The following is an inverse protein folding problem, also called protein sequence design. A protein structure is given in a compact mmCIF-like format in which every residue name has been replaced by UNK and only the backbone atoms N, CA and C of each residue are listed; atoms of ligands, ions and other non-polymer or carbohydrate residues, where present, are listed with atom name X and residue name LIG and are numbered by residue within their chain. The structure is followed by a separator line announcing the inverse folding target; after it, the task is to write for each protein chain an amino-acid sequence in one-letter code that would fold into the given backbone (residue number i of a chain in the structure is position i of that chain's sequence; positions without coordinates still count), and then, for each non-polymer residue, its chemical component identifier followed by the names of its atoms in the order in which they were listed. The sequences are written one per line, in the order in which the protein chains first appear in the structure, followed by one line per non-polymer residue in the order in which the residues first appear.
data_IF_696039879095
#
_entry.id   IF_696039879095
#
_cell.length_a   1.000
_cell.length_b   1.000
_cell.length_c   1.000
_cell.angle_alpha   90.00
_cell.angle_beta   90.00
_cell.angle_gamma   90.00
#
_symmetry.space_group_name_H-M   'P 1'
#
loop_
_entity.id
_entity.type
_entity.pdbx_description
1 polymer ?
#
# COMPACT_ATOMS: atom_id res chain seq x y z
N UNK A 1 -3.39 -31.89 10.00
CA UNK A 1 -4.69 -30.78 9.17
C UNK A 1 -4.27 -29.29 9.75
N UNK A 2 -3.29 -29.13 10.60
CA UNK A 2 -3.38 -27.80 11.07
C UNK A 2 -1.91 -26.86 10.11
N UNK A 3 -0.87 -28.02 9.84
CA UNK A 3 0.32 -28.29 8.74
C UNK A 3 -0.34 -27.50 7.24
N UNK A 4 -1.48 -27.69 6.85
CA UNK A 4 -1.75 -27.92 5.25
C UNK A 4 -2.50 -25.86 5.20
N UNK A 5 -3.50 -26.10 6.30
CA UNK A 5 -3.75 -24.71 6.91
C UNK A 5 -2.50 -23.21 6.54
N UNK A 6 -1.43 -23.43 7.50
CA UNK A 6 -0.27 -23.12 7.54
C UNK A 6 0.69 -22.53 6.30
N UNK A 7 0.69 -23.54 5.46
CA UNK A 7 1.13 -23.74 3.81
C UNK A 7 0.06 -23.39 3.02
N UNK A 8 -1.05 -22.81 3.37
CA UNK A 8 -2.06 -22.00 2.59
C UNK A 8 -1.65 -20.64 2.91
N UNK A 9 -1.06 -20.01 3.75
CA UNK A 9 -0.66 -18.51 3.70
C UNK A 9 0.61 -18.39 3.49
N UNK A 10 0.71 -18.48 2.10
CA UNK A 10 1.57 -18.16 0.78
C UNK A 10 2.14 -16.65 1.05
N UNK A 11 3.31 -16.40 2.20
CA UNK A 11 4.08 -15.79 2.62
C UNK A 11 4.02 -14.24 1.76
N UNK A 12 3.06 -13.76 2.46
CA UNK A 12 3.33 -12.06 1.88
C UNK A 12 3.79 -10.84 2.93
N UNK A 13 4.55 -10.25 2.26
CA UNK A 13 4.92 -9.15 3.28
C UNK A 13 3.86 -7.95 3.51
N UNK A 14 4.11 -7.55 4.54
CA UNK A 14 3.19 -6.51 4.66
C UNK A 14 4.26 -5.18 5.12
N UNK A 15 4.37 -4.01 3.83
CA UNK A 15 5.57 -3.16 4.01
C UNK A 15 4.85 -1.96 4.74
N UNK A 16 5.03 -1.17 5.71
CA UNK A 16 4.40 -0.05 6.42
C UNK A 16 5.68 0.81 6.66
N UNK A 17 5.36 1.90 6.10
CA UNK A 17 6.27 3.31 6.06
C UNK A 17 5.90 4.51 5.74
N UNK A 18 6.24 4.84 7.06
CA UNK A 18 5.85 6.22 7.22
C UNK A 18 6.17 7.38 7.72
N UNK A 19 6.43 8.45 7.22
CA UNK A 19 7.51 9.65 7.82
C UNK A 19 6.48 11.34 7.39
N UNK A 20 7.15 11.43 8.89
CA UNK A 20 6.56 12.99 9.18
C UNK A 20 7.68 14.17 9.37
N UNK A 21 7.48 15.07 8.87
CA UNK A 21 8.45 16.36 8.95
C UNK A 21 7.78 17.86 8.70
N UNK A 22 8.75 18.47 9.58
CA UNK A 22 8.28 20.18 9.53
C UNK A 22 9.22 21.06 8.91
N UNK A 23 8.74 21.61 7.75
CA UNK A 23 9.64 22.71 7.45
C UNK A 23 9.32 23.98 6.64
N UNK A 24 8.33 24.16 7.74
CA UNK A 24 7.39 25.55 8.54
C UNK A 24 6.22 25.42 7.98
N UNK A 25 6.16 23.88 7.41
CA UNK A 25 4.71 23.58 7.41
C UNK A 25 4.59 21.44 7.75
N UNK A 26 3.60 21.16 8.52
CA UNK A 26 3.55 19.76 8.66
C UNK A 26 3.70 19.02 7.87
N UNK A 27 3.97 18.20 7.10
CA UNK A 27 4.37 17.56 6.20
C UNK A 27 4.85 15.90 6.31
N UNK A 28 4.05 15.32 5.33
CA UNK A 28 4.96 13.90 5.45
C UNK A 28 4.53 12.76 4.08
N UNK A 29 4.87 11.63 4.35
CA UNK A 29 4.26 10.17 4.01
C UNK A 29 3.79 9.29 4.18
N UNK A 30 3.10 8.20 3.94
CA UNK A 30 2.05 6.97 4.60
C UNK A 30 2.07 6.15 3.22
N UNK A 31 2.53 5.03 3.80
CA UNK A 31 2.54 3.90 2.77
C UNK A 31 2.24 2.67 3.58
N UNK A 32 1.62 1.77 2.76
CA UNK A 32 1.31 0.57 3.43
C UNK A 32 0.99 -0.66 2.07
N UNK A 33 1.42 -1.45 2.10
CA UNK A 33 1.85 -2.48 0.85
C UNK A 33 1.56 -3.88 0.87
N UNK A 34 0.88 -4.33 0.43
CA UNK A 34 0.69 -5.80 0.48
C UNK A 34 1.76 -6.50 -0.91
N UNK A 35 2.86 -7.46 -0.36
CA UNK A 35 3.96 -7.87 -1.32
C UNK A 35 3.83 -9.03 -1.49
N UNK A 36 4.07 -9.44 -2.61
CA UNK A 36 4.25 -11.50 -2.59
C UNK A 36 5.58 -11.35 -2.72
N UNK A 37 6.36 -13.37 -2.79
CA UNK A 37 7.27 -13.15 -2.71
C UNK A 37 7.86 -13.10 -4.34
N UNK A 38 7.45 -13.07 -4.92
CA UNK A 38 8.02 -12.04 -6.14
C UNK A 38 7.72 -10.93 -6.71
N UNK A 39 7.67 -9.78 -5.22
CA UNK A 39 7.86 -8.62 -5.57
C UNK A 39 6.56 -8.02 -6.11
N UNK A 40 5.63 -8.95 -6.46
CA UNK A 40 4.16 -8.29 -7.09
C UNK A 40 3.49 -7.71 -6.01
N UNK A 41 2.91 -6.95 -6.03
CA UNK A 41 1.88 -5.46 -5.41
C UNK A 41 1.08 -6.29 -5.69
N UNK A 42 0.07 -6.85 -4.12
CA UNK A 42 -1.02 -7.24 -4.02
C UNK A 42 -1.76 -6.33 -4.26
N UNK A 43 -1.99 -5.20 -3.52
CA UNK A 43 -2.18 -3.62 -2.93
C UNK A 43 -0.94 -2.93 -2.03
N UNK A 44 -1.63 -1.93 -2.98
CA UNK A 44 -0.59 -0.48 -2.25
C UNK A 44 -1.48 0.92 -2.07
N UNK A 45 -0.86 1.35 -1.38
CA UNK A 45 -2.45 2.66 -0.61
C UNK A 45 -0.87 3.63 -0.49
N UNK A 46 -0.31 4.59 -1.30
CA UNK A 46 0.26 5.80 -0.68
C UNK A 46 -0.12 7.02 -0.69
N UNK A 47 0.01 7.69 0.28
CA UNK A 47 -0.43 8.92 0.66
C UNK A 47 1.24 9.76 1.05
N UNK A 48 0.77 11.27 0.16
CA UNK A 48 1.90 12.40 0.91
C UNK A 48 0.58 13.50 0.75
N UNK A 49 1.39 13.88 2.12
CA UNK A 49 -0.05 15.65 2.74
C UNK A 49 1.16 16.75 3.28
N UNK A 50 0.82 17.95 2.54
CA UNK A 50 1.53 18.98 3.56
C UNK A 50 0.10 20.09 4.00
N UNK A 51 0.20 19.96 5.38
CA UNK A 51 -0.58 21.09 6.04
C UNK A 51 -0.26 22.66 5.99
N UNK A 52 -0.18 23.61 5.10
CA UNK A 52 0.06 24.91 4.81
C UNK A 52 -1.33 25.56 6.04
N UNK A 53 -0.92 27.09 6.47
CA UNK A 53 -1.29 27.37 7.24
C UNK A 53 -3.26 27.80 7.30
N UNK A 54 -3.19 27.47 5.78
CA UNK A 54 -4.97 27.55 5.33
C UNK A 54 -5.47 25.99 5.74
N UNK A 55 -6.12 26.17 6.65
CA UNK A 55 -7.07 24.37 7.23
C UNK A 55 -7.25 23.63 6.35
N UNK A 56 -6.90 23.80 5.28
CA UNK A 56 -7.22 22.62 3.88
C UNK A 56 -5.83 22.21 3.46
N UNK A 57 -5.43 20.97 4.20
CA UNK A 57 -3.88 20.65 4.05
C UNK A 57 -4.15 19.90 2.38
N UNK A 58 -3.36 19.96 2.14
CA UNK A 58 -2.54 19.56 0.59
C UNK A 58 -2.67 18.00 0.57
N UNK A 59 -3.51 17.13 0.06
CA UNK A 59 -2.97 15.79 0.05
C UNK A 59 -3.17 14.84 -1.38
N UNK A 60 -2.39 14.43 -1.86
CA UNK A 60 -1.97 12.88 -2.86
C UNK A 60 -2.09 11.63 -2.76
N UNK A 61 -3.04 10.78 -2.74
CA UNK A 61 -3.38 9.37 -2.86
C UNK A 61 -3.18 8.71 -3.80
N UNK A 62 -2.12 7.66 -3.70
CA UNK A 62 -2.34 6.78 -4.73
C UNK A 62 -2.54 5.14 -4.51
N UNK A 63 -3.41 4.65 -5.21
CA UNK A 63 -4.04 3.01 -4.34
C UNK A 63 -3.62 2.38 -5.99
N UNK A 64 -2.45 0.98 -5.67
CA UNK A 64 -2.69 0.47 -7.07
C UNK A 64 -3.19 -0.96 -6.54
N UNK A 65 -3.38 -1.28 -6.58
CA UNK A 65 -4.76 -2.72 -6.63
C UNK A 65 -4.60 -3.75 -7.32
N UNK A 66 -4.06 -5.50 -7.69
CA UNK A 66 -4.46 -6.04 -8.43
C UNK A 66 -5.94 -7.01 -8.05
N UNK A 67 -6.13 -6.82 -9.24
CA UNK A 67 -7.96 -7.00 -9.52
C UNK A 67 -8.32 -8.21 -10.77
N UNK A 68 -8.17 -9.04 -10.56
CA UNK A 68 -8.40 -10.55 -11.54
C UNK A 68 -6.75 -10.35 -12.39
N UNK A 69 -7.40 -9.90 -13.42
CA UNK A 69 -5.66 -10.24 -14.71
C UNK A 69 -5.34 -8.42 -15.31
N UNK A 70 -5.69 -7.33 -13.90
CA UNK A 70 -5.62 -5.67 -14.23
C UNK A 70 -4.67 -5.56 -12.99
N UNK A 71 -4.51 -4.28 -13.35
CA UNK A 71 -4.23 -3.44 -11.79
C UNK A 71 -4.75 -1.93 -12.20
N UNK A 72 -5.52 -2.21 -10.89
CA UNK A 72 -6.58 -0.97 -10.82
C UNK A 72 -5.40 0.05 -9.80
N UNK A 73 -5.93 1.53 -10.67
CA UNK A 73 -4.86 2.58 -9.93
C UNK A 73 -5.84 3.42 -9.80
N UNK A 74 -5.99 4.13 -8.89
CA UNK A 74 -6.83 5.94 -8.50
C UNK A 74 -5.75 6.43 -7.99
N UNK A 75 -5.63 7.68 -8.59
CA UNK A 75 -4.91 9.05 -8.01
C UNK A 75 -5.84 9.69 -7.53
N UNK A 76 -5.97 10.36 -6.30
CA UNK A 76 -6.95 11.38 -5.58
C UNK A 76 -5.46 12.82 -5.29
N UNK A 77 -6.10 13.85 -5.58
CA UNK A 77 -5.68 15.45 -4.85
C UNK A 77 -6.76 16.25 -4.01
N UNK A 78 -6.84 16.31 -3.10
CA UNK A 78 -7.47 17.19 -2.59
C UNK A 78 -7.35 18.64 -3.20
N UNK A 79 -6.26 19.28 -3.00
CA UNK A 79 -6.21 20.72 -3.44
C UNK A 79 -6.88 21.10 -5.66
N UNK A 80 -6.60 19.94 -6.11
CA UNK A 80 -6.89 20.14 -7.56
C UNK A 80 -8.14 19.66 -7.84
N UNK A 81 -8.98 18.73 -6.58
CA UNK A 81 -10.34 17.60 -6.80
C UNK A 81 -10.05 16.66 -7.66
N UNK A 82 -8.96 16.35 -7.93
CA UNK A 82 -8.80 14.91 -8.85
C UNK A 82 -8.85 13.79 -8.22
N UNK A 83 -9.88 13.02 -9.16
CA UNK A 83 -9.96 11.70 -8.84
C UNK A 83 -9.62 10.61 -10.63
N UNK A 84 -8.53 10.35 -10.39
CA UNK A 84 -8.10 9.84 -11.65
C UNK A 84 -7.91 8.24 -11.08
N UNK A 85 -8.83 7.34 -12.33
CA UNK A 85 -8.97 6.00 -12.13
C UNK A 85 -7.96 5.25 -13.34
N UNK A 86 -7.47 4.75 -13.83
CA UNK A 86 -6.77 3.66 -14.21
C UNK A 86 -6.89 2.28 -14.32
N UNK A 87 -6.63 1.47 -15.44
CA UNK A 87 -6.35 0.24 -15.81
C UNK A 87 -5.38 -0.48 -16.55
N UNK A 88 -4.36 -0.85 -15.76
CA UNK A 88 -3.03 -1.24 -16.44
C UNK A 88 -3.45 -2.74 -16.35
N UNK A 89 -3.13 -3.96 -17.88
CA UNK A 89 -2.73 -5.06 -18.01
C UNK A 89 -1.64 -5.63 -17.70
N UNK A 90 -1.52 -7.12 -17.25
CA UNK A 90 -0.86 -7.34 -16.37
C UNK A 90 0.78 -7.87 -17.46
N UNK A 91 0.44 -8.17 -19.00
CA UNK A 91 1.45 -7.26 -19.97
C UNK A 91 2.13 -6.17 -19.75
N UNK A 92 1.16 -5.05 -19.44
CA UNK A 92 1.72 -3.77 -19.11
C UNK A 92 2.72 -3.47 -17.57
N UNK A 93 2.36 -4.33 -17.20
CA UNK A 93 2.68 -4.37 -15.94
C UNK A 93 3.95 -5.36 -15.59
N UNK A 94 4.59 -5.91 -16.65
CA UNK A 94 4.92 -7.09 -16.21
C UNK A 94 6.54 -6.97 -15.62
N UNK A 95 7.34 -6.04 -15.55
CA UNK A 95 8.60 -5.55 -14.24
C UNK A 95 8.05 -4.64 -13.82
N UNK A 96 6.76 -3.93 -13.37
CA UNK A 96 6.53 -3.23 -12.71
C UNK A 96 6.66 -3.58 -11.24
N UNK A 97 7.11 -2.47 -10.49
CA UNK A 97 7.36 -2.34 -8.86
C UNK A 97 6.28 -1.66 -8.51
N UNK A 98 5.73 -1.83 -7.22
CA UNK A 98 5.35 -0.47 -5.97
C UNK A 98 6.24 0.00 -5.51
N UNK A 99 6.14 1.31 -4.33
CA UNK A 99 6.97 1.60 -3.89
C UNK A 99 7.50 0.71 -2.63
N UNK A 100 6.18 -0.25 -2.12
CA UNK A 100 6.92 -0.84 -1.05
C UNK A 100 7.28 -2.37 -1.44
N UNK A 101 6.77 -3.18 -2.76
CA UNK A 101 8.08 -3.91 -3.84
C UNK A 101 9.44 -3.52 -3.21
N UNK A 102 9.87 -2.06 -3.43
CA UNK A 102 10.94 -1.37 -4.01
C UNK A 102 11.72 -1.74 -2.85
N UNK A 103 11.55 -1.26 -1.74
CA UNK A 103 11.77 -1.70 -0.31
C UNK A 103 12.28 -2.92 -0.41
N UNK A 104 11.54 -3.89 -0.15
CA UNK A 104 11.74 -5.58 -0.61
C UNK A 104 12.86 -5.93 -0.93
N UNK A 105 12.39 -5.32 -2.38
CA UNK A 105 13.61 -5.61 -3.61
C UNK A 105 15.07 -5.16 -3.18
N UNK A 106 15.15 -3.92 -3.03
CA UNK A 106 16.59 -3.51 -2.29
C UNK A 106 17.18 -3.70 -1.43
N UNK A 107 16.27 -4.06 -0.60
CA UNK A 107 16.77 -5.31 1.09
C UNK A 107 17.35 -6.42 0.51
N UNK A 108 16.60 -6.93 -0.32
CA UNK A 108 16.96 -8.58 -0.76
C UNK A 108 18.07 -8.20 -1.65
N UNK A 109 18.41 -7.34 -2.89
CA UNK A 109 19.03 -6.84 -4.04
C UNK A 109 20.74 -7.04 -2.73
N UNK A 110 20.74 -6.31 -1.47
CA UNK A 110 21.89 -5.80 -0.17
C UNK A 110 22.18 -7.12 0.37
N UNK A 111 21.43 -8.14 0.40
CA UNK A 111 21.64 -9.24 1.46
C UNK A 111 21.91 -10.72 0.35
N UNK A 112 21.57 -10.22 -0.58
CA UNK A 112 21.87 -11.33 -1.85
C UNK A 112 23.53 -10.87 -2.30
N UNK A 113 24.29 -9.64 -2.11
CA UNK A 113 25.50 -8.77 -2.26
C UNK A 113 25.45 -8.49 -4.10
N UNK A 114 24.32 -8.37 -4.31
CA UNK A 114 23.60 -7.60 -5.91
C UNK A 114 24.71 -6.84 -5.71
N UNK A 115 25.56 -6.97 -7.12
CA UNK A 115 26.26 -5.18 -7.99
C UNK A 115 25.72 -5.23 -9.03
N UNK A 116 25.60 -3.95 -9.52
CA UNK A 116 25.44 -4.00 -11.09
C UNK A 116 24.43 -3.32 -11.05
N UNK A 117 23.84 -3.15 -12.60
CA UNK A 117 22.38 -2.25 -13.09
C UNK A 117 21.26 -2.73 -13.53
N UNK A 118 20.27 -2.34 -13.42
CA UNK A 118 19.15 -3.31 -14.24
C UNK A 118 17.98 -1.87 -14.03
N UNK A 119 16.94 -2.35 -14.71
CA UNK A 119 15.85 -1.44 -15.12
C UNK A 119 14.02 -2.25 -15.39
N UNK A 120 13.68 -1.21 -14.15
CA UNK A 120 12.02 -2.00 -13.59
C UNK A 120 10.92 -0.70 -14.31
N UNK A 121 9.88 -1.17 -14.42
CA UNK A 121 8.87 -0.05 -14.25
C UNK A 121 8.68 0.75 -12.82
N UNK A 122 7.80 1.88 -12.52
CA UNK A 122 7.01 2.13 -11.01
C UNK A 122 6.01 3.06 -11.77
N UNK A 123 5.30 3.57 -10.32
CA UNK A 123 3.96 4.74 -10.45
C UNK A 123 4.55 5.38 -9.44
N UNK A 124 4.43 6.94 -10.29
CA UNK A 124 4.53 7.70 -9.45
C UNK A 124 3.34 8.41 -8.62
N UNK A 125 2.89 9.08 -7.81
CA UNK A 125 2.03 9.23 -7.48
C UNK A 125 0.48 9.95 -8.01
N UNK A 126 1.00 10.32 -9.19
CA UNK A 126 -0.03 10.84 -10.03
C UNK A 126 -0.58 9.35 -10.98
N UNK A 127 -0.30 8.13 -10.54
CA UNK A 127 -0.60 7.18 -11.23
C UNK A 127 -0.12 6.97 -12.95
N UNK A 128 0.87 8.00 -13.27
CA UNK A 128 1.65 7.51 -14.08
C UNK A 128 2.36 6.42 -14.23
N UNK A 129 3.25 5.67 -15.41
CA UNK A 129 4.31 5.27 -14.88
C UNK A 129 5.11 5.59 -15.46
N UNK A 130 6.11 5.05 -14.86
CA UNK A 130 7.68 5.76 -14.85
C UNK A 130 8.86 4.71 -14.60
N UNK A 131 9.84 5.15 -15.73
CA UNK A 131 11.29 4.70 -15.52
C UNK A 131 11.58 4.24 -14.47
N UNK A 132 12.33 3.26 -13.86
CA UNK A 132 13.16 3.09 -12.58
C UNK A 132 14.75 2.51 -12.96
N UNK A 133 15.63 2.86 -13.14
CA UNK A 133 16.84 2.46 -12.92
C UNK A 133 17.54 2.07 -11.73
N UNK A 134 17.89 1.12 -11.59
CA UNK A 134 18.99 1.11 -10.09
C UNK A 134 20.18 0.76 -10.39
N UNK A 135 21.04 0.88 -9.15
CA UNK A 135 22.64 1.07 -9.77
C UNK A 135 22.98 0.83 -8.17
N UNK A 136 23.53 -1.01 -7.98
CA UNK A 136 23.94 -1.19 -6.41
C UNK A 136 24.88 -1.03 -6.79
N UNK A 137 26.10 -0.65 -5.69
CA UNK A 137 27.36 -0.62 -5.55
C UNK A 137 27.64 -0.61 -4.01
N UNK A 138 29.17 -1.33 -3.94
CA UNK A 138 29.99 -1.70 -2.61
C UNK A 138 29.71 -3.04 -2.43
N UNK A 139 30.25 -3.82 -0.92
CA UNK A 139 30.04 -3.14 0.13
C UNK A 139 31.27 -1.59 0.42
N UNK A 140 30.92 -0.68 0.84
CA UNK A 140 32.30 0.00 1.16
C UNK A 140 31.53 0.38 2.69
N UNK A 141 33.16 0.54 3.38
CA UNK A 141 32.88 1.28 4.89
C UNK A 141 33.29 2.42 5.10
N UNK A 142 31.78 2.93 5.42
CA UNK A 142 31.28 4.32 5.95
C UNK A 142 31.17 4.36 7.41
N UNK A 143 31.69 5.86 7.79
CA UNK A 143 31.33 6.38 9.06
C UNK A 143 30.30 6.88 9.43
N UNK A 144 29.74 6.27 10.39
CA UNK A 144 28.10 6.20 10.92
C UNK A 144 28.01 6.51 12.53
N UNK A 145 27.84 7.55 12.88
CA UNK A 145 27.97 8.19 14.15
C UNK A 145 29.12 7.76 15.23
N UNK A 146 30.38 7.76 14.38
CA UNK A 146 31.64 7.26 14.69
C UNK A 146 32.05 5.62 14.90
N UNK A 147 31.28 5.06 14.12
CA UNK A 147 31.67 3.55 14.40
C UNK A 147 31.36 3.70 12.39
N UNK A 148 32.77 2.37 12.24
CA UNK A 148 33.04 1.99 10.96
C UNK A 148 31.94 0.65 10.56
N UNK A 149 30.93 0.94 9.52
CA UNK A 149 30.32 0.21 8.97
C UNK A 149 30.23 -0.55 7.73
N UNK A 150 30.06 -1.69 7.70
CA UNK A 150 29.91 -1.84 5.52
C UNK A 150 29.07 -1.94 4.98
N UNK A 151 28.75 -1.00 4.23
CA UNK A 151 27.40 -1.04 3.61
C UNK A 151 27.33 -0.99 2.08
N UNK A 152 25.69 -1.18 1.86
CA UNK A 152 26.02 -0.82 0.27
C UNK A 152 24.90 0.72 -0.10
N UNK A 153 25.64 1.20 -1.28
CA UNK A 153 24.78 2.25 -1.71
C UNK A 153 23.97 1.81 -2.79
N UNK A 154 22.58 1.56 -3.11
CA UNK A 154 21.65 1.97 -4.36
C UNK A 154 21.39 3.27 -4.41
N UNK A 155 21.60 3.48 -5.84
CA UNK A 155 21.51 4.48 -6.76
C UNK A 155 20.07 4.13 -7.34
N UNK A 156 18.53 4.96 -7.35
CA UNK A 156 17.35 4.91 -7.86
C UNK A 156 17.53 5.91 -8.72
N UNK A 157 17.03 5.76 -10.04
CA UNK A 157 16.46 6.74 -10.59
C UNK A 157 15.21 6.71 -11.46
N UNK A 158 14.49 7.56 -10.92
CA UNK A 158 13.08 7.56 -11.55
C UNK A 158 12.81 8.38 -12.94
N UNK A 159 12.37 8.29 -13.88
CA UNK A 159 11.95 9.43 -14.83
C UNK A 159 10.59 8.97 -15.34
N UNK A 160 10.14 10.26 -15.02
CA UNK A 160 8.75 10.74 -15.34
C UNK A 160 8.14 10.38 -17.12
N UNK A 161 7.28 10.00 -17.15
CA UNK A 161 6.90 10.23 -18.73
C UNK A 161 7.24 12.08 -19.39
N UNK A 162 7.13 13.05 -18.19
CA UNK A 162 7.06 14.46 -19.03
C UNK A 162 8.44 14.53 -18.79
N UNK A 163 9.61 13.73 -18.66
CA UNK A 163 11.22 13.96 -18.86
C UNK A 163 11.46 14.20 -16.94
N UNK A 164 11.03 14.59 -16.22
CA UNK A 164 11.46 14.87 -15.11
C UNK A 164 11.99 13.82 -14.32
N UNK A 165 13.56 13.88 -14.03
CA UNK A 165 14.23 12.96 -13.60
C UNK A 165 14.38 12.87 -11.65
N UNK A 166 14.26 12.05 -11.35
CA UNK A 166 14.01 12.18 -9.44
C UNK A 166 15.15 10.95 -9.33
N UNK A 167 16.57 11.69 -8.94
CA UNK A 167 17.25 10.85 -8.51
C UNK A 167 17.40 10.06 -6.76
N UNK A 168 17.69 9.40 -6.31
CA UNK A 168 17.61 8.42 -4.98
C UNK A 168 18.51 8.24 -4.36
N UNK A 169 19.52 7.84 -3.22
CA UNK A 169 20.42 7.25 -3.06
C UNK A 169 20.23 6.81 -0.92
N UNK A 170 20.51 5.31 -1.49
CA UNK A 170 19.75 5.18 -0.38
C UNK A 170 20.96 3.74 0.22
N UNK A 171 21.54 4.13 1.21
CA UNK A 171 22.76 3.24 2.09
C UNK A 171 21.75 2.35 2.76
N UNK A 172 22.32 1.04 2.91
CA UNK A 172 21.87 0.06 3.62
C UNK A 172 23.12 -0.73 4.43
N UNK A 173 22.77 -1.09 5.71
CA UNK A 173 23.49 -2.10 5.95
C UNK A 173 23.95 -3.68 5.26
N UNK A 174 24.88 -4.32 5.52
CA UNK A 174 25.01 -5.60 4.69
C UNK A 174 23.44 -6.46 5.31
N UNK A 175 23.02 -6.13 5.93
CA UNK A 175 22.19 -7.52 6.42
C UNK A 175 20.45 -6.23 5.80
N UNK A 176 20.04 -5.35 4.96
CA UNK A 176 19.42 -4.76 4.06
C UNK A 176 18.37 -4.19 5.44
N UNK A 177 19.22 -3.08 6.58
CA UNK A 177 18.34 -2.28 7.23
C UNK A 177 18.90 -0.99 6.43
N UNK A 178 18.33 -0.23 6.39
CA UNK A 178 18.12 1.22 5.45
C UNK A 178 18.86 1.81 6.91
N UNK A 179 19.97 2.61 6.26
CA UNK A 179 20.82 2.95 6.89
C UNK A 179 20.12 4.86 6.98
N UNK A 180 20.44 5.24 5.55
CA UNK A 180 20.03 7.00 5.24
C UNK A 180 19.33 6.50 3.60
N UNK A 181 18.55 7.41 3.72
CA UNK A 181 17.59 7.91 2.07
C UNK A 181 18.12 9.28 2.28
N UNK A 182 18.66 9.60 0.77
CA UNK A 182 18.59 11.02 0.63
C UNK A 182 17.78 11.35 -1.00
N UNK A 183 17.44 12.34 -1.38
CA UNK A 183 16.83 13.01 -2.71
C UNK A 183 17.46 14.19 -2.97
N UNK A 184 18.01 13.75 -4.12
CA UNK A 184 18.90 15.00 -5.28
C UNK A 184 17.94 16.24 -5.10
N UNK A 185 18.72 17.46 -4.95
CA UNK A 185 18.36 18.24 -4.72
C UNK A 185 17.01 19.03 -3.57
N UNK A 186 16.95 17.89 -2.94
CA UNK A 186 16.08 18.30 -1.43
C UNK A 186 16.91 17.65 -0.69
N UNK A 187 16.75 19.02 0.68
CA UNK A 187 17.45 18.83 1.87
C UNK A 187 16.91 18.02 2.66
N UNK A 188 15.79 16.79 2.71
CA UNK A 188 15.51 16.01 3.45
C UNK A 188 16.52 14.43 3.56
N UNK A 189 17.03 14.11 4.89
CA UNK A 189 17.98 13.24 4.74
C UNK A 189 16.56 12.16 5.44
N UNK A 190 16.62 10.63 5.28
CA UNK A 190 16.05 9.93 6.18
C UNK A 190 17.14 8.98 7.06
N UNK A 191 17.06 9.59 8.25
CA UNK A 191 18.63 8.20 8.98
C UNK A 191 17.67 7.20 9.94
N UNK A 192 18.61 6.68 10.16
CA UNK A 192 18.34 5.70 10.83
C UNK A 192 18.36 6.36 12.10
N UNK A 193 17.46 5.49 13.24
CA UNK A 193 17.03 6.11 14.50
C UNK A 193 18.73 5.90 15.34
N UNK A 194 19.51 6.75 15.64
CA UNK A 194 20.77 7.15 16.11
C UNK A 194 21.21 6.32 17.54
N UNK A 195 19.89 6.09 18.36
CA UNK A 195 19.74 5.03 19.56
C UNK A 195 20.03 3.50 18.97
N UNK A 196 19.69 2.91 17.80
CA UNK A 196 19.56 1.63 17.45
C UNK A 196 21.28 1.43 17.00
N UNK A 197 21.63 0.54 17.92
CA UNK A 197 22.98 -0.20 18.22
C UNK A 197 22.75 -1.12 16.61
N UNK A 198 23.89 -0.60 15.66
CA UNK A 198 24.44 -1.57 14.63
C UNK A 198 25.65 -2.19 15.51
N UNK A 199 25.35 -3.24 16.01
CA UNK A 199 25.96 -4.02 16.16
C UNK A 199 26.71 -5.04 15.47
N UNK A 200 27.48 -4.98 14.78
CA UNK A 200 28.19 -6.35 13.77
C UNK A 200 27.67 -7.45 14.07
N UNK A 201 27.94 -7.95 14.93
CA UNK A 201 27.45 -9.04 15.85
C UNK A 201 26.45 -10.52 16.20
N UNK A 202 25.40 -9.91 15.87
CA UNK A 202 24.13 -10.53 15.96
C UNK A 202 22.63 -9.68 15.38
N UNK A 203 21.85 -10.54 14.94
CA UNK A 203 20.50 -9.68 14.88
C UNK A 203 20.76 -9.98 12.76
N UNK A 204 21.18 -11.13 12.54
CA UNK A 204 19.91 -11.90 11.64
C UNK A 204 19.09 -11.95 12.75
N UNK A 205 17.51 -11.57 12.55
CA UNK A 205 16.31 -12.27 13.34
C UNK A 205 17.03 -13.29 13.51
N UNK A 206 17.23 -14.51 14.32
CA UNK A 206 16.64 -15.75 14.35
C UNK A 206 14.77 -15.29 13.45
N UNK A 207 14.35 -15.34 12.80
CA UNK A 207 12.64 -15.75 12.19
C UNK A 207 12.72 -17.00 12.97
N UNK A 208 12.56 -16.23 14.29
CA UNK A 208 11.95 -16.52 15.42
C UNK A 208 10.17 -16.05 14.90
N UNK A 209 9.52 -16.96 14.12
CA UNK A 209 7.83 -16.44 14.06
C UNK A 209 7.55 -16.47 15.37
N UNK A 210 7.59 -15.13 16.12
CA UNK A 210 7.20 -14.60 16.89
C UNK A 210 5.86 -14.27 15.82
N UNK A 211 4.61 -15.27 16.06
CA UNK A 211 3.45 -15.05 15.37
C UNK A 211 2.86 -13.94 15.98
N UNK A 212 3.23 -12.64 15.18
CA UNK A 212 2.64 -11.64 14.80
C UNK A 212 1.13 -11.47 15.80
N UNK A 213 0.51 -12.42 15.59
CA UNK A 213 -1.04 -12.50 15.82
C UNK A 213 -1.41 -12.92 17.05
N UNK A 214 -0.31 -13.25 17.97
CA UNK A 214 -0.42 -13.93 19.47
C UNK A 214 0.26 -12.93 20.43
N UNK A 215 1.54 -12.52 19.80
CA UNK A 215 2.08 -11.43 20.57
C UNK A 215 1.34 -10.41 20.74
N UNK A 216 0.70 -9.74 19.95
CA UNK A 216 0.12 -8.20 20.60
C UNK A 216 -1.02 -8.46 21.36
N UNK A 217 -1.70 -9.50 21.61
CA UNK A 217 -2.72 -9.62 22.71
C UNK A 217 -1.82 -9.61 24.09
N UNK A 218 -0.57 -10.22 24.19
CA UNK A 218 0.15 -9.95 25.56
C UNK A 218 0.68 -8.62 26.05
N UNK A 219 0.56 -7.76 25.09
CA UNK A 219 1.01 -6.34 25.10
C UNK A 219 -0.48 -5.59 25.73
N UNK A 220 -0.42 -5.01 26.58
CA UNK A 220 -1.68 -4.46 27.22
C UNK A 220 -2.41 -3.35 26.70
N UNK A 221 -0.90 -2.20 26.25
CA UNK A 221 -1.12 -1.33 25.18
C UNK A 221 -2.00 -1.29 23.94
N UNK A 222 -1.61 -2.86 23.27
CA UNK A 222 -2.10 -2.75 21.80
C UNK A 222 -3.10 -3.74 22.04
N UNK A 223 -3.59 -4.05 23.17
CA UNK A 223 -4.75 -4.81 23.37
C UNK A 223 -6.30 -4.19 23.38
N UNK A 224 -5.76 -2.84 24.28
CA UNK A 224 -6.61 -1.63 24.60
C UNK A 224 -6.89 -1.14 23.65
N UNK A 225 -5.65 -0.59 22.43
CA UNK A 225 -6.13 0.20 21.41
C UNK A 225 -6.78 -0.82 20.32
N UNK A 226 -6.38 -1.87 20.27
CA UNK A 226 -7.64 -3.09 19.51
C UNK A 226 -8.95 -3.12 20.27
N UNK A 227 -9.33 -3.28 21.42
CA UNK A 227 -10.34 -2.93 21.58
C UNK A 227 -11.38 -1.67 21.83
N UNK A 228 -10.80 -0.99 21.59
CA UNK A 228 -11.07 0.57 21.46
C UNK A 228 -11.57 0.32 19.85
N UNK A 229 -10.51 0.00 19.23
CA UNK A 229 -11.02 0.46 18.06
C UNK A 229 -11.88 -0.70 17.42
N UNK A 230 -12.21 -2.43 17.84
CA UNK A 230 -13.46 -2.98 17.65
C UNK A 230 -14.65 -2.31 17.82
N UNK A 231 -14.75 -2.08 19.25
CA UNK A 231 -15.74 -1.30 20.03
C UNK A 231 -16.25 -0.43 19.27
N UNK A 232 -15.66 0.67 18.68
CA UNK A 232 -15.85 1.63 18.00
C UNK A 232 -16.68 1.22 16.46
N UNK A 233 -15.96 -0.21 16.06
CA UNK A 233 -16.60 -1.31 14.53
C UNK A 233 -17.65 -1.47 14.99
N UNK A 234 -17.50 -2.60 15.79
CA UNK A 234 -18.95 -2.81 15.92
C UNK A 234 -20.38 -1.61 16.01
N UNK A 235 -20.09 -0.99 17.30
CA UNK A 235 -21.05 0.39 17.38
C UNK A 235 -21.08 1.12 16.20
N UNK A 236 -20.57 1.01 15.28
CA UNK A 236 -20.66 1.81 13.55
C UNK A 236 -21.65 0.73 12.79
N UNK A 237 -21.21 -0.38 13.09
CA UNK A 237 -21.98 -1.72 12.40
C UNK A 237 -23.24 -1.31 12.51
N UNK A 238 -23.40 -1.61 14.05
CA UNK A 238 -25.10 -1.68 14.59
C UNK A 238 -25.45 -0.46 14.17
N UNK A 239 -24.96 0.55 14.57
CA UNK A 239 -25.69 1.64 13.82
C UNK A 239 -26.35 1.83 12.56
N UNK A 240 -25.44 1.69 11.87
CA UNK A 240 -25.80 1.18 10.07
C UNK A 240 -26.49 0.45 10.02
N UNK A 241 -26.84 -0.48 10.75
CA UNK A 241 -27.86 -1.79 10.65
C UNK A 241 -29.70 -1.39 11.34
N UNK A 242 -29.48 -0.22 12.26
CA UNK A 242 -30.70 0.28 13.07
C UNK A 242 -31.28 1.17 11.89
N UNK A 243 -30.08 1.92 11.57
CA UNK A 243 -30.54 3.01 10.43
C UNK A 243 -31.16 2.50 9.12
N UNK A 244 -30.25 1.11 8.81
CA UNK A 244 -31.57 0.78 7.18
C UNK A 244 -31.67 -0.71 7.67
N UNK A 245 -32.78 -0.42 7.89
CA UNK A 245 -33.77 -1.81 8.29
C UNK A 245 -33.38 -2.50 7.03
N UNK A 246 -33.78 -1.99 5.77
CA UNK A 246 -34.23 -2.56 4.17
C UNK A 246 -32.89 -3.69 4.05
N UNK A 247 -31.81 -2.91 4.72
CA UNK A 247 -30.76 -3.97 4.07
C UNK A 247 -30.61 -5.31 4.93
N UNK A 248 -31.45 -4.89 6.13
CA UNK A 248 -31.71 -6.27 7.36
C UNK A 248 -32.42 -7.06 6.62
N UNK A 249 -33.63 -6.66 6.00
CA UNK A 249 -34.70 -7.64 5.02
C UNK A 249 -34.17 -8.07 4.41
N UNK A 250 -33.28 -7.45 3.17
CA UNK A 250 -32.60 -8.10 2.14
C UNK A 250 -32.07 -8.89 2.64
N UNK A 251 -31.16 -9.06 3.52
CA UNK A 251 -30.57 -10.16 4.24
C UNK A 251 -31.38 -11.31 4.59
N UNK A 252 -32.30 -11.47 5.77
CA UNK A 252 -32.91 -12.01 5.77
C UNK A 252 -33.74 -12.77 4.43
N UNK A 253 -34.00 -12.26 3.72
CA UNK A 253 -34.87 -12.81 2.45
C UNK A 253 -33.80 -13.56 1.98
N UNK A 254 -32.88 -13.40 1.35
CA UNK A 254 -31.66 -13.89 1.10
C UNK A 254 -31.59 -15.33 1.06
N UNK A 255 -31.12 -15.06 2.85
CA UNK A 255 -31.24 -16.65 4.11
C UNK A 255 -32.17 -17.45 3.63
N UNK A 256 -33.30 -16.94 3.98
CA UNK A 256 -34.41 -18.01 3.54
C UNK A 256 -34.60 -18.13 2.18
N UNK A 257 -34.04 -17.76 1.25
CA UNK A 257 -34.34 -18.24 -0.16
C UNK A 257 -33.12 -19.19 -0.56
N UNK A 258 -32.09 -19.22 -0.23
CA UNK A 258 -30.84 -20.41 0.33
C UNK A 258 -31.29 -21.38 1.07
N UNK A 259 -32.10 -21.06 2.17
CA UNK A 259 -32.33 -22.08 3.26
C UNK A 259 -33.34 -22.86 2.51
N UNK A 260 -34.56 -22.20 1.87
CA UNK A 260 -35.11 -23.00 1.16
C UNK A 260 -34.86 -23.92 -0.38
N UNK A 261 -34.17 -22.83 -1.03
CA UNK A 261 -33.79 -23.43 -2.37
C UNK A 261 -32.56 -24.77 -2.59
N UNK A 262 -31.50 -24.49 -1.42
CA UNK A 262 -30.37 -25.06 -0.83
C UNK A 262 -29.62 -25.87 -2.49
N UNK A 263 -29.39 -24.28 -3.15
CA UNK A 263 -28.38 -24.71 -4.62
C UNK A 263 -27.37 -25.45 -4.31
N UNK A 264 -27.03 -25.87 -5.05
CA UNK A 264 -25.95 -26.77 -5.04
C UNK A 264 -24.29 -25.56 -5.54
N UNK A 265 -24.08 -24.64 -6.27
CA UNK A 265 -23.65 -23.57 -6.28
C UNK A 265 -24.01 -21.91 -5.90
N UNK A 266 -24.07 -22.18 -4.59
CA UNK A 266 -24.04 -20.84 -3.62
C UNK A 266 -23.39 -19.80 -4.04
N UNK A 267 -22.62 -19.48 -4.55
CA UNK A 267 -21.47 -18.02 -5.29
C UNK A 267 -22.65 -17.52 -6.64
N UNK A 268 -22.81 -18.68 -7.35
CA UNK A 268 -23.93 -18.21 -8.59
C UNK A 268 -24.92 -17.69 -7.92
N UNK A 269 -25.80 -18.46 -6.95
CA UNK A 269 -27.24 -18.18 -6.77
C UNK A 269 -26.83 -16.75 -6.26
N UNK A 270 -26.34 -16.06 -5.42
CA UNK A 270 -25.78 -14.66 -4.71
C UNK A 270 -25.82 -13.98 -5.36
N UNK A 271 -25.07 -13.87 -6.61
CA UNK A 271 -24.83 -13.12 -7.51
C UNK A 271 -26.08 -12.85 -8.02
N UNK A 272 -26.78 -13.62 -8.77
CA UNK A 272 -27.96 -13.69 -9.61
C UNK A 272 -29.36 -12.99 -8.00
N UNK A 273 -29.21 -13.70 -7.34
CA UNK A 273 -30.43 -13.16 -6.45
C UNK A 273 -30.05 -11.34 -6.14
N UNK A 274 -28.89 -11.01 -5.94
CA UNK A 274 -28.58 -9.52 -5.63
C UNK A 274 -29.13 -8.88 -6.81
N UNK A 275 -28.48 -9.22 -7.91
CA UNK A 275 -28.65 -8.72 -9.09
C UNK A 275 -30.00 -8.35 -9.25
N UNK A 276 -31.39 -8.93 -8.91
CA UNK A 276 -32.65 -8.07 -8.40
C UNK A 276 -32.68 -6.97 -8.11
N UNK A 277 -31.74 -6.61 -6.79
CA UNK A 277 -32.26 -5.29 -6.56
C UNK A 277 -31.29 -4.10 -6.52
N UNK A 278 -30.45 -4.68 -8.21
CA UNK A 278 -30.04 -3.65 -8.64
C UNK A 278 -31.40 -2.93 -9.27
N UNK A 279 -31.27 -1.51 -9.70
CA UNK A 279 -32.40 -0.59 -10.00
C UNK A 279 -32.19 -1.11 -11.25
N UNK A 280 -33.57 -0.89 -11.98
CA UNK A 280 -32.98 -1.87 -13.64
C UNK A 280 -32.53 -1.05 -14.41
N UNK A 281 -31.49 -1.30 -14.77
CA UNK A 281 -30.64 -0.53 -15.39
C UNK A 281 -30.92 -0.12 -16.62
N UNK A 282 -31.00 1.19 -16.52
CA UNK A 282 -31.37 1.95 -18.24
C UNK A 282 -29.87 0.90 -18.81
N UNK A 283 -30.15 0.65 -20.01
CA UNK A 283 -28.71 -0.30 -21.16
C UNK A 283 -27.93 0.78 -21.29
N UNK A 284 -26.94 0.43 -20.27
CA UNK A 284 -25.45 1.20 -20.95
C UNK A 284 -24.79 0.16 -21.25
N UNK A 285 -25.30 -0.42 -22.91
CA UNK A 285 -24.44 -1.30 -23.56
C UNK A 285 -23.45 -0.28 -24.35
N UNK A 286 -22.58 0.37 -23.95
CA UNK A 286 -21.09 1.08 -24.90
C UNK A 286 -21.33 2.58 -24.82
N UNK A 287 -21.44 3.34 -24.22
CA UNK A 287 -20.87 4.76 -24.36
C UNK A 287 -21.06 5.91 -23.15
N UNK A 288 -19.73 5.44 -22.36
CA UNK A 288 -19.84 7.34 -22.01
C UNK A 288 -19.01 7.75 -22.78
N UNK A 289 -19.71 8.92 -23.59
CA UNK A 289 -19.06 10.51 -23.69
C UNK A 289 -19.41 10.98 -22.52
N UNK A 290 -18.64 11.93 -21.96
CA UNK A 290 -18.54 12.93 -20.96
C UNK A 290 -19.46 13.91 -20.95
N UNK A 291 -20.16 14.04 -19.86
CA UNK A 291 -20.61 15.57 -19.08
C UNK A 291 -22.30 16.13 -20.21
N UNK A 292 -23.15 16.89 -19.00
CA UNK A 292 -22.71 17.98 -18.47
C UNK A 292 -24.01 17.73 -17.09
N UNK A 293 -23.79 18.10 -16.06
CA UNK A 293 -24.30 18.08 -14.85
C UNK A 293 -24.63 17.00 -14.02
N UNK A 294 -23.78 17.10 -12.70
CA UNK A 294 -23.63 18.24 -11.90
C UNK A 294 -24.43 18.84 -11.32
N UNK A 295 -25.63 18.65 -11.16
CA UNK A 295 -26.70 19.46 -10.89
C UNK A 295 -27.45 19.41 -9.71
N UNK A 296 -27.03 18.04 -9.19
CA UNK A 296 -27.28 17.44 -8.07
C UNK A 296 -26.64 16.85 -6.79
N UNK A 297 -25.45 17.95 -6.45
CA UNK A 297 -24.22 17.92 -5.85
C UNK A 297 -25.27 17.74 -4.13
N UNK A 298 -26.29 18.36 -3.94
CA UNK A 298 -26.51 18.44 -2.13
C UNK A 298 -27.99 17.79 -1.65
N UNK A 299 -28.67 16.85 -2.29
CA UNK A 299 -29.91 16.74 -1.34
C UNK A 299 -30.10 15.63 -0.56
N UNK A 300 -29.07 14.98 0.17
CA UNK A 300 -28.45 15.11 1.92
C UNK A 300 -27.44 14.09 2.28
N UNK A 301 -26.18 14.95 1.91
CA UNK A 301 -25.03 15.00 3.10
C UNK A 301 -24.94 16.10 3.65
#
# INVERSE_FOLDING_TARGET
MLNEKIKANHYKFLVHISSHFNCGYEAGSDMTSWVNRDFHTVEEKRKEYIFDDEETGRQKTCYTGMQHNKYYVRNTCSRNEIDKRRYYSMIKMKNYISEGANFVMMRYMVIARYIGTFELSTMYLNGDLCRNIYESKGPRVVKIDGNNVEAYKIHRTIIEECGTVHRIATLFSTHGRIITQEWEGNPFVLNINPKLKLDNAVFLPRFEYEELEENWKNDLGLLAKYTDIKTNAELKCRTYMQDHPEVKEAIADYMQHVLLLKPSKIMEFTCEYFKRYLPLQSYRGNTFSPDEDDLEFYMSL
#
